data_IF_485232064447
#
_entry.id   IF_485232064447
#
_cell.length_a   1.000
_cell.length_b   1.000
_cell.length_c   1.000
_cell.angle_alpha   90.00
_cell.angle_beta   90.00
_cell.angle_gamma   90.00
#
_symmetry.space_group_name_H-M   'P 1'
#
loop_
_entity.id
_entity.type
_entity.pdbx_description
1 polymer ?
#
# COMPACT_ATOMS: atom_id res chain seq x y z
N UNK A 1 -23.01 36.93 -15.81
CA UNK A 1 -24.30 36.65 -16.30
C UNK A 1 -23.54 35.19 -16.60
N UNK A 2 -23.91 34.34 -15.81
CA UNK A 2 -23.89 32.68 -15.91
C UNK A 2 -24.83 31.90 -16.83
N UNK A 3 -24.32 31.43 -18.04
CA UNK A 3 -24.72 30.71 -18.88
C UNK A 3 -24.86 29.02 -18.50
N UNK A 4 -26.25 28.99 -18.22
CA UNK A 4 -26.86 27.36 -17.61
C UNK A 4 -26.20 26.44 -18.57
N UNK A 5 -25.67 25.53 -18.62
CA UNK A 5 -25.63 24.37 -19.31
C UNK A 5 -27.23 23.56 -19.08
N UNK A 6 -27.52 23.78 -20.54
CA UNK A 6 -29.07 23.02 -20.79
C UNK A 6 -28.71 21.59 -20.92
N UNK A 7 -28.73 20.71 -20.71
CA UNK A 7 -28.58 18.93 -21.07
C UNK A 7 -29.87 18.83 -21.51
N UNK A 8 -29.54 18.42 -22.82
CA UNK A 8 -30.57 18.25 -23.95
C UNK A 8 -30.73 16.63 -24.04
N UNK A 9 -30.20 15.76 -23.23
CA UNK A 9 -30.34 14.42 -23.49
C UNK A 9 -31.07 13.90 -22.13
N UNK A 10 -31.88 12.76 -21.98
CA UNK A 10 -32.41 12.46 -21.06
C UNK A 10 -31.96 10.55 -21.27
N UNK A 11 -30.69 10.41 -20.29
CA UNK A 11 -29.86 9.54 -19.66
C UNK A 11 -31.03 8.45 -19.92
N UNK A 12 -30.94 7.10 -20.90
CA UNK A 12 -31.56 6.40 -20.74
C UNK A 12 -30.61 5.35 -20.56
N UNK A 13 -31.25 4.62 -19.45
CA UNK A 13 -30.84 3.22 -18.89
C UNK A 13 -30.25 2.35 -19.92
N UNK A 14 -29.15 1.97 -19.81
CA UNK A 14 -29.18 0.28 -21.05
C UNK A 14 -30.02 -0.77 -20.35
N UNK A 15 -30.57 -1.37 -21.52
CA UNK A 15 -31.12 -2.87 -21.39
C UNK A 15 -30.31 -3.73 -20.57
N UNK A 16 -30.98 -4.65 -19.88
CA UNK A 16 -30.34 -6.07 -19.37
C UNK A 16 -29.39 -6.31 -20.21
N UNK A 17 -29.90 -6.50 -21.59
CA UNK A 17 -29.04 -7.53 -22.68
C UNK A 17 -27.72 -6.58 -22.86
N UNK A 18 -27.89 -5.37 -22.42
CA UNK A 18 -26.32 -4.74 -22.82
C UNK A 18 -25.63 -5.31 -22.01
N UNK A 19 -26.07 -5.66 -20.74
CA UNK A 19 -24.80 -6.48 -19.43
C UNK A 19 -24.61 -8.30 -20.13
N UNK A 20 -25.71 -8.45 -20.95
CA UNK A 20 -25.11 -9.81 -21.05
C UNK A 20 -24.38 -10.09 -21.84
N UNK A 21 -22.89 -9.79 -21.66
CA UNK A 21 -22.00 -10.08 -21.99
C UNK A 21 -21.37 -11.50 -21.79
N UNK A 22 -20.98 -12.70 -22.05
CA UNK A 22 -20.27 -13.50 -21.82
C UNK A 22 -18.87 -13.50 -21.36
N UNK A 23 -18.58 -13.21 -20.37
CA UNK A 23 -17.47 -13.00 -19.18
C UNK A 23 -16.47 -14.07 -18.89
N UNK A 24 -15.53 -14.46 -20.15
CA UNK A 24 -14.27 -15.19 -19.71
C UNK A 24 -13.97 -15.65 -18.73
N UNK A 25 -14.41 -16.19 -17.83
CA UNK A 25 -13.94 -16.90 -16.51
C UNK A 25 -13.16 -17.70 -17.00
N UNK A 26 -12.17 -17.98 -18.02
CA UNK A 26 -10.82 -18.47 -18.21
C UNK A 26 -10.08 -17.87 -17.58
N UNK A 27 -9.59 -16.57 -17.98
CA UNK A 27 -8.52 -15.72 -17.24
C UNK A 27 -8.68 -15.40 -15.68
N UNK A 28 -9.69 -15.97 -14.93
CA UNK A 28 -9.28 -15.94 -13.94
C UNK A 28 -9.41 -16.65 -12.78
N UNK A 29 -9.30 -18.03 -13.49
CA UNK A 29 -8.78 -19.06 -12.43
C UNK A 29 -7.13 -19.64 -12.19
N UNK A 30 -6.50 -18.86 -12.95
CA UNK A 30 -5.33 -19.14 -12.68
C UNK A 30 -4.51 -17.91 -11.47
N UNK A 31 -5.33 -17.44 -10.66
CA UNK A 31 -4.83 -16.53 -9.78
C UNK A 31 -4.97 -17.19 -8.10
N UNK A 32 -6.33 -18.46 -7.94
CA UNK A 32 -6.31 -19.33 -7.08
C UNK A 32 -5.16 -20.38 -7.03
N UNK A 33 -4.02 -19.81 -6.46
CA UNK A 33 -3.58 -20.62 -6.31
C UNK A 33 -3.89 -22.04 -5.00
N UNK A 34 -4.17 -23.08 -5.48
CA UNK A 34 -4.55 -23.86 -4.25
C UNK A 34 -3.18 -23.92 -3.06
N UNK A 35 -1.91 -23.50 -3.84
CA UNK A 35 -0.76 -23.41 -2.70
C UNK A 35 -0.75 -22.53 -1.75
N UNK A 36 -1.81 -21.61 -1.73
CA UNK A 36 -2.10 -20.78 -0.79
C UNK A 36 -2.79 -21.03 -0.07
N UNK A 37 -4.17 -21.76 -0.19
CA UNK A 37 -4.79 -22.16 1.11
C UNK A 37 -4.21 -23.69 1.66
N UNK A 38 -3.12 -24.22 1.01
CA UNK A 38 -2.41 -25.03 1.79
C UNK A 38 -0.79 -24.55 2.49
N UNK A 39 -0.51 -23.01 2.36
CA UNK A 39 0.38 -22.78 3.45
C UNK A 39 -0.63 -22.09 4.37
N UNK A 40 -1.56 -22.00 4.37
CA UNK A 40 -2.27 -20.97 5.41
C UNK A 40 -3.10 -22.06 6.40
N UNK A 41 -3.78 -23.37 5.59
CA UNK A 41 -3.74 -24.72 6.68
C UNK A 41 -2.84 -24.85 7.09
N UNK A 42 -1.11 -25.27 6.80
CA UNK A 42 -0.30 -25.91 7.03
C UNK A 42 0.09 -24.94 8.57
N UNK A 43 0.38 -23.11 8.51
CA UNK A 43 0.57 -22.69 9.74
C UNK A 43 -0.68 -22.38 10.76
N UNK A 44 -1.72 -22.66 10.38
CA UNK A 44 -2.89 -23.11 11.62
C UNK A 44 -2.31 -24.36 12.03
N UNK A 45 -1.67 -25.94 11.32
CA UNK A 45 -1.75 -26.29 12.03
C UNK A 45 -0.46 -26.69 12.63
N UNK A 46 0.40 -26.00 12.64
CA UNK A 46 1.95 -25.85 13.00
C UNK A 46 1.71 -25.33 14.89
N UNK A 47 0.50 -24.30 15.04
CA UNK A 47 0.54 -23.66 16.34
C UNK A 47 -0.20 -24.89 17.28
N UNK A 48 0.60 -26.03 17.32
CA UNK A 48 0.90 -26.30 19.18
C UNK A 48 0.93 -25.60 19.59
N UNK A 49 0.70 -24.54 20.19
CA UNK A 49 1.20 -24.08 20.96
C UNK A 49 1.36 -24.97 22.42
N UNK A 50 2.39 -24.12 22.88
CA UNK A 50 2.58 -25.00 24.53
C UNK A 50 1.61 -25.14 25.25
N UNK A 51 1.25 -25.30 26.46
CA UNK A 51 -0.38 -25.13 27.04
C UNK A 51 -0.19 -23.58 27.86
N UNK A 52 -1.30 -22.88 28.05
CA UNK A 52 -0.95 -21.51 28.31
C UNK A 52 -0.25 -21.43 29.69
N UNK A 53 1.09 -21.14 29.61
CA UNK A 53 1.41 -20.95 30.92
C UNK A 53 0.34 -19.85 31.46
N UNK A 54 -0.24 -20.62 32.82
CA UNK A 54 -0.72 -19.73 33.84
C UNK A 54 0.41 -19.21 35.20
N UNK A 55 1.46 -18.68 34.23
CA UNK A 55 1.95 -17.90 35.74
C UNK A 55 1.03 -16.80 35.61
N UNK A 56 0.12 -16.19 36.99
CA UNK A 56 -0.27 -15.08 37.56
C UNK A 56 0.47 -13.83 37.26
N UNK A 57 -0.16 -13.28 36.20
CA UNK A 57 0.29 -11.77 35.69
C UNK A 57 -0.02 -10.99 37.17
N UNK A 58 -0.18 -11.87 38.42
CA UNK A 58 -0.30 -10.51 39.55
C UNK A 58 0.78 -10.25 40.02
N UNK A 59 0.97 -8.86 39.91
CA UNK A 59 2.06 -8.39 40.57
C UNK A 59 2.84 -7.57 39.81
N UNK A 60 2.96 -7.47 38.50
CA UNK A 60 3.70 -6.65 37.38
C UNK A 60 3.19 -5.71 36.81
N UNK A 61 3.64 -4.04 37.23
CA UNK A 61 3.32 -2.88 36.87
C UNK A 61 3.14 -2.87 35.70
N UNK A 62 2.36 -3.38 34.71
CA UNK A 62 2.11 -3.07 32.98
C UNK A 62 1.46 -2.02 33.17
N UNK A 63 2.09 -1.30 32.77
CA UNK A 63 0.55 0.57 32.03
C UNK A 63 -0.26 -0.05 31.51
N UNK A 64 -1.28 0.60 31.87
CA UNK A 64 -2.58 0.27 31.33
C UNK A 64 -2.81 0.24 29.81
N UNK A 65 -2.28 0.92 29.33
CA UNK A 65 -2.29 0.82 27.50
C UNK A 65 -1.81 0.12 27.13
N UNK A 66 -0.83 -0.88 27.45
CA UNK A 66 0.24 -1.92 27.26
C UNK A 66 -0.77 -3.58 27.62
N UNK A 67 -1.79 -3.17 28.25
CA UNK A 67 -2.48 -4.65 28.90
C UNK A 67 -2.90 -5.27 27.73
N UNK A 68 -3.80 -4.35 26.43
CA UNK A 68 -4.63 -5.25 25.58
C UNK A 68 -3.57 -6.04 24.54
N UNK A 69 -2.15 -5.41 24.75
CA UNK A 69 -0.81 -6.11 23.59
C UNK A 69 -0.47 -6.81 24.40
N UNK A 70 -0.36 -7.47 25.22
CA UNK A 70 0.31 -8.55 26.39
C UNK A 70 -0.20 -10.41 25.69
N UNK A 71 0.55 -10.80 24.48
CA UNK A 71 -0.08 -12.13 24.26
C UNK A 71 -0.11 -12.68 25.67
N UNK A 72 -1.04 -13.88 25.50
CA UNK A 72 -1.07 -15.18 26.17
C UNK A 72 -0.61 -15.85 26.61
N UNK A 73 1.04 -15.84 25.97
CA UNK A 73 2.12 -16.42 25.58
C UNK A 73 3.28 -16.01 25.95
N UNK A 74 4.50 -16.66 26.32
CA UNK A 74 5.87 -16.08 26.02
C UNK A 74 6.38 -15.11 25.11
N UNK A 75 6.99 -14.29 25.57
CA UNK A 75 7.41 -12.94 24.61
C UNK A 75 8.77 -13.37 24.53
N UNK A 76 9.35 -13.36 23.10
CA UNK A 76 10.47 -13.91 22.73
C UNK A 76 11.48 -12.51 21.91
N UNK A 77 12.51 -12.81 21.97
CA UNK A 77 13.17 -11.31 21.37
C UNK A 77 13.08 -11.64 19.57
N UNK A 78 12.97 -10.03 19.06
CA UNK A 78 12.56 -10.94 17.74
C UNK A 78 13.55 -10.57 17.04
N UNK A 79 15.21 -10.42 17.22
CA UNK A 79 16.55 -10.79 16.25
C UNK A 79 17.00 -12.20 16.13
N UNK A 80 16.64 -12.76 14.85
CA UNK A 80 17.99 -13.73 14.31
C UNK A 80 17.67 -14.78 14.59
N UNK A 81 17.35 -15.65 13.06
CA UNK A 81 17.81 -17.21 13.08
C UNK A 81 16.63 -18.05 13.93
N UNK A 82 15.68 -18.66 13.76
CA UNK A 82 15.29 -19.66 14.30
C UNK A 82 16.15 -21.06 14.20
N UNK A 83 17.05 -21.36 14.94
CA UNK A 83 17.55 -22.44 14.66
C UNK A 83 16.60 -23.56 15.97
N UNK A 84 16.15 -24.25 15.23
CA UNK A 84 15.20 -25.51 15.18
C UNK A 84 16.28 -26.40 15.68
N UNK A 85 16.64 -26.87 17.17
CA UNK A 85 17.25 -28.27 17.64
C UNK A 85 16.34 -29.27 17.80
N UNK A 86 16.43 -30.42 16.78
CA UNK A 86 15.00 -31.18 17.17
C UNK A 86 13.37 -30.52 17.30
N UNK A 87 13.35 -30.13 16.89
CA UNK A 87 12.04 -29.33 16.99
C UNK A 87 11.30 -28.71 18.03
N UNK A 88 11.98 -27.99 18.72
CA UNK A 88 11.78 -27.60 20.09
C UNK A 88 12.64 -26.13 19.47
N UNK A 89 11.97 -25.07 20.25
CA UNK A 89 12.29 -23.77 20.65
C UNK A 89 13.12 -23.23 21.52
N UNK A 90 14.26 -23.25 21.25
CA UNK A 90 15.54 -23.41 22.22
C UNK A 90 15.64 -21.68 22.54
N UNK A 91 14.64 -20.73 21.97
CA UNK A 91 14.83 -19.14 23.25
C UNK A 91 14.35 -19.11 24.74
N UNK A 92 14.96 -18.38 25.59
CA UNK A 92 14.55 -18.21 26.56
C UNK A 92 13.45 -17.20 26.28
N UNK A 93 12.49 -17.04 27.43
CA UNK A 93 11.43 -16.67 27.04
C UNK A 93 11.81 -15.35 28.06
N UNK A 94 11.66 -13.66 27.58
CA UNK A 94 12.00 -12.54 28.19
C UNK A 94 11.43 -12.67 29.30
N UNK A 95 11.38 -12.62 30.46
CA UNK A 95 10.99 -12.39 32.24
C UNK A 95 9.75 -11.28 31.84
N UNK A 96 8.46 -11.55 32.04
CA UNK A 96 7.56 -10.87 31.94
C UNK A 96 7.93 -9.43 33.38
N UNK A 97 7.48 -8.12 32.92
CA UNK A 97 8.31 -6.97 33.95
C UNK A 97 9.46 -6.60 33.18
N UNK A 98 10.21 -7.16 32.47
CA UNK A 98 11.40 -7.12 32.39
C UNK A 98 11.56 -5.48 31.41
N UNK A 99 12.60 -4.80 31.67
CA UNK A 99 12.78 -3.37 30.40
C UNK A 99 12.79 -4.45 29.31
N UNK A 100 13.36 -5.29 28.46
CA UNK A 100 13.43 -5.94 27.39
C UNK A 100 12.08 -6.36 26.80
N UNK A 101 11.18 -6.93 27.90
CA UNK A 101 10.07 -7.61 27.64
C UNK A 101 8.80 -6.51 27.52
N UNK A 102 9.03 -5.43 28.33
CA UNK A 102 7.94 -4.10 27.56
C UNK A 102 8.03 -3.41 26.61
N UNK A 103 9.58 -3.24 26.45
CA UNK A 103 10.05 -2.85 25.14
C UNK A 103 9.22 -3.69 23.72
N UNK A 104 9.02 -5.23 23.91
CA UNK A 104 8.79 -5.88 22.65
C UNK A 104 6.93 -5.50 22.69
N UNK A 105 6.51 -5.37 24.11
CA UNK A 105 5.17 -5.09 23.73
C UNK A 105 5.30 -3.90 23.41
N UNK A 106 5.45 -2.59 23.61
CA UNK A 106 5.43 -1.55 22.87
C UNK A 106 6.15 -1.88 21.82
N UNK A 107 6.73 -2.13 20.59
CA UNK A 107 6.70 -2.87 19.89
C UNK A 107 5.11 -3.87 19.22
N UNK A 108 5.34 -4.66 19.95
CA UNK A 108 3.33 -5.23 19.28
C UNK A 108 2.20 -3.57 19.34
N UNK A 109 2.48 -2.43 20.29
CA UNK A 109 1.53 -1.82 20.11
C UNK A 109 1.68 -0.97 19.11
N UNK A 110 3.10 -0.51 19.18
CA UNK A 110 3.03 0.19 17.36
C UNK A 110 2.87 -0.38 15.90
N UNK A 111 3.13 -1.73 16.03
CA UNK A 111 2.79 -2.44 14.55
C UNK A 111 1.05 -2.68 14.61
N UNK A 112 0.78 -2.93 15.81
CA UNK A 112 -0.85 -2.03 15.67
C UNK A 112 -1.85 -1.44 15.29
N UNK A 113 -0.86 -0.42 15.52
CA UNK A 113 -1.10 1.25 15.30
C UNK A 113 -0.66 1.44 14.19
N UNK A 114 0.13 1.00 13.72
CA UNK A 114 0.45 0.89 11.85
C UNK A 114 -0.54 0.38 11.28
N UNK A 115 -0.95 -0.80 11.36
CA UNK A 115 -1.98 -1.67 10.96
C UNK A 115 -3.43 -0.64 11.04
N UNK A 116 -3.99 -0.92 12.09
CA UNK A 116 -4.98 0.72 12.02
C UNK A 116 -5.15 1.75 11.32
N UNK A 117 -4.05 2.54 11.43
CA UNK A 117 -3.59 3.82 10.20
C UNK A 117 -3.83 3.00 8.96
N UNK A 118 -3.13 2.22 8.72
CA UNK A 118 -3.10 1.63 6.99
C UNK A 118 -4.21 1.22 6.71
N UNK A 119 -5.05 0.73 7.75
CA UNK A 119 -6.55 0.41 7.27
C UNK A 119 -7.24 1.53 7.04
N UNK A 120 -7.38 2.58 8.04
CA UNK A 120 -8.13 3.35 8.14
C UNK A 120 -7.82 4.63 6.76
N UNK A 121 -6.37 4.45 6.30
CA UNK A 121 -6.29 5.35 5.22
C UNK A 121 -6.47 4.31 4.08
N UNK A 122 -6.23 3.08 3.71
CA UNK A 122 -7.31 2.39 2.89
C UNK A 122 -8.30 2.56 2.60
N UNK A 123 -9.69 2.69 3.92
CA UNK A 123 -10.87 2.86 3.79
C UNK A 123 -11.03 4.38 3.23
N UNK A 124 -10.29 5.21 3.50
CA UNK A 124 -10.45 6.77 3.24
C UNK A 124 -9.80 6.92 1.47
N UNK A 125 -9.49 6.18 1.08
CA UNK A 125 -8.49 6.37 -0.14
C UNK A 125 -9.18 5.14 -1.19
N UNK A 126 -10.72 4.61 -0.64
CA UNK A 126 -11.56 3.80 -1.66
C UNK A 126 -10.79 2.31 -1.90
N UNK A 127 -9.30 2.01 -0.89
CA UNK A 127 -8.51 0.91 -1.39
C UNK A 127 -8.35 -0.34 -0.55
N UNK A 128 -7.94 -1.51 -0.41
CA UNK A 128 -7.58 -2.43 0.56
C UNK A 128 -6.38 -2.17 1.16
N UNK A 129 -6.09 -2.71 2.31
CA UNK A 129 -4.57 -2.43 3.13
C UNK A 129 -3.22 -3.15 2.10
N UNK A 130 -3.88 -4.42 1.05
CA UNK A 130 -2.60 -4.78 0.62
C UNK A 130 -2.51 -4.16 -1.10
N UNK A 131 -3.25 -3.50 -1.02
CA UNK A 131 -3.15 -2.32 -2.30
C UNK A 131 -2.38 -0.92 -1.78
N UNK A 132 -2.88 -0.62 -0.73
CA UNK A 132 -2.42 0.41 -0.10
C UNK A 132 -1.32 1.32 -0.54
N UNK A 133 0.03 0.66 -0.24
CA UNK A 133 0.94 1.27 -0.81
C UNK A 133 1.41 1.46 -2.78
N UNK A 134 0.67 0.82 -3.23
CA UNK A 134 0.24 0.99 -4.91
C UNK A 134 -0.39 1.97 -4.96
N UNK A 135 -1.63 2.39 -4.39
CA UNK A 135 -2.34 3.63 -4.38
C UNK A 135 -1.42 4.84 -4.00
N UNK A 136 -0.75 4.49 -2.88
CA UNK A 136 0.10 6.18 -2.83
C UNK A 136 1.12 6.64 -3.51
N UNK A 137 1.85 5.16 -3.68
CA UNK A 137 3.04 5.20 -4.91
C UNK A 137 2.58 6.25 -6.02
N UNK A 138 1.08 5.67 -6.40
CA UNK A 138 0.73 6.36 -7.79
C UNK A 138 0.10 7.82 -7.35
N UNK A 139 -0.73 8.19 -6.37
CA UNK A 139 -0.68 9.72 -6.01
C UNK A 139 0.29 10.26 -5.57
N UNK A 140 1.85 9.88 -5.34
CA UNK A 140 3.05 10.24 -5.19
C UNK A 140 3.04 10.82 -7.02
N UNK A 141 3.25 10.13 -7.80
CA UNK A 141 3.36 10.42 -9.03
C UNK A 141 2.62 10.94 -9.76
N UNK A 142 1.47 11.14 -9.58
CA UNK A 142 0.17 11.88 -9.99
C UNK A 142 0.94 13.83 -9.48
N UNK A 143 0.78 13.50 -8.32
CA UNK A 143 0.86 15.03 -7.26
C UNK A 143 2.39 15.51 -8.19
N UNK A 144 3.60 14.42 -8.26
CA UNK A 144 5.12 15.02 -8.81
C UNK A 144 4.58 15.54 -10.57
N UNK A 145 4.28 14.54 -11.39
CA UNK A 145 3.57 14.84 -12.53
C UNK A 145 2.62 16.78 -12.09
N UNK A 146 1.67 16.76 -11.29
CA UNK A 146 1.13 18.00 -11.75
C UNK A 146 2.04 19.25 -10.98
N UNK A 147 3.21 18.59 -9.85
CA UNK A 147 3.81 20.29 -9.67
C UNK A 147 4.81 20.27 -11.09
N UNK A 148 6.04 18.82 -11.52
CA UNK A 148 6.25 19.33 -12.76
C UNK A 148 5.67 20.56 -13.47
N UNK A 149 4.15 19.79 -13.92
CA UNK A 149 3.89 20.80 -15.34
C UNK A 149 2.99 21.97 -14.76
N UNK A 150 2.76 22.49 -13.29
CA UNK A 150 2.48 23.47 -12.99
C UNK A 150 3.75 24.51 -13.04
N UNK A 151 5.39 23.52 -12.88
CA UNK A 151 6.40 24.67 -13.00
C UNK A 151 6.49 24.95 -14.42
N UNK A 152 6.36 23.69 -15.55
CA UNK A 152 6.55 24.49 -16.77
C UNK A 152 5.56 24.77 -17.17
N UNK A 153 4.43 24.86 -17.29
CA UNK A 153 3.33 25.39 -17.91
C UNK A 153 3.29 27.00 -17.15
N UNK A 154 3.24 26.68 -15.80
CA UNK A 154 3.52 28.52 -15.20
C UNK A 154 4.15 29.71 -15.91
N UNK A 155 5.74 28.67 -16.27
CA UNK A 155 7.03 29.33 -16.77
C UNK A 155 6.18 30.33 -18.28
N UNK A 156 5.55 28.77 -19.01
CA UNK A 156 4.89 29.16 -20.53
C UNK A 156 4.05 30.52 -20.40
N UNK A 157 2.82 30.65 -19.49
CA UNK A 157 1.88 31.28 -19.20
C UNK A 157 2.00 32.71 -19.10
N UNK A 158 3.14 32.79 -17.73
CA UNK A 158 3.67 34.46 -17.22
C UNK A 158 4.77 34.52 -18.36
N UNK A 159 5.35 33.96 -18.84
CA UNK A 159 5.95 34.72 -20.40
C UNK A 159 5.32 34.68 -21.22
N UNK A 160 4.43 35.13 -21.91
CA UNK A 160 3.20 35.37 -22.88
C UNK A 160 3.06 37.12 -22.72
N UNK A 161 3.94 37.84 -22.88
CA UNK A 161 3.66 39.40 -23.21
C UNK A 161 3.14 39.25 -24.91
N UNK A 162 1.48 40.05 -24.46
CA UNK A 162 0.86 40.20 -25.77
C UNK A 162 1.26 40.16 -27.16
N UNK A 163 2.96 40.82 -27.02
CA UNK A 163 3.67 41.25 -28.23
C UNK A 163 4.98 40.36 -27.97
N UNK A 164 5.29 39.40 -28.40
CA UNK A 164 6.65 38.31 -28.12
C UNK A 164 6.97 38.63 -29.74
N UNK A 165 8.31 39.06 -29.96
CA UNK A 165 9.19 38.99 -30.93
C UNK A 165 9.52 37.45 -31.40
N UNK A 166 9.16 36.99 -32.89
CA UNK A 166 9.02 35.75 -33.74
C UNK A 166 10.25 34.57 -32.51
N UNK A 167 11.49 35.41 -32.63
CA UNK A 167 12.77 34.35 -31.97
C UNK A 167 12.16 33.26 -30.80
N UNK A 168 11.67 34.47 -29.96
CA UNK A 168 11.03 33.76 -28.49
C UNK A 168 9.66 33.08 -28.46
N UNK A 169 9.33 33.32 -29.42
CA UNK A 169 8.02 32.50 -30.09
C UNK A 169 8.43 30.93 -30.45
N UNK A 170 9.28 31.22 -31.39
CA UNK A 170 9.82 29.82 -31.63
C UNK A 170 10.74 28.79 -30.61
N UNK A 171 11.20 29.83 -29.79
CA UNK A 171 12.01 28.98 -28.50
C UNK A 171 11.21 28.43 -27.86
N UNK A 172 9.91 29.28 -27.17
CA UNK A 172 8.86 28.51 -26.42
C UNK A 172 8.19 27.73 -27.16
N UNK A 173 7.79 27.08 -28.30
CA UNK A 173 6.93 26.41 -29.14
C UNK A 173 8.16 24.92 -29.26
N UNK A 174 9.82 25.44 -29.17
CA UNK A 174 10.51 23.97 -29.41
C UNK A 174 10.50 24.20 -27.92
N UNK A 175 10.47 24.36 -26.67
CA UNK A 175 10.47 23.91 -25.31
C UNK A 175 9.46 23.25 -25.37
N UNK A 176 8.60 23.77 -25.59
CA UNK A 176 6.91 22.91 -25.18
C UNK A 176 7.22 21.85 -25.92
N UNK A 177 7.49 21.47 -27.40
CA UNK A 177 7.63 20.23 -27.97
C UNK A 177 8.47 19.40 -27.48
N UNK A 178 9.78 19.87 -26.73
CA UNK A 178 10.63 18.92 -25.91
C UNK A 178 9.99 18.55 -24.40
N UNK A 179 9.28 19.43 -24.13
CA UNK A 179 7.83 18.67 -22.63
C UNK A 179 7.13 17.93 -22.99
N UNK A 180 6.37 18.27 -24.42
CA UNK A 180 5.16 17.12 -24.81
C UNK A 180 6.05 15.87 -25.03
N UNK A 181 7.22 15.58 -25.44
CA UNK A 181 8.41 14.63 -25.24
C UNK A 181 8.74 13.48 -24.52
N UNK A 182 8.59 14.59 -22.91
CA UNK A 182 9.12 14.00 -21.95
C UNK A 182 8.30 13.39 -21.02
N UNK A 183 6.99 14.27 -21.45
CA UNK A 183 5.59 13.43 -21.04
C UNK A 183 5.19 12.36 -21.52
N UNK A 184 5.82 12.01 -22.62
CA UNK A 184 5.15 10.97 -23.34
C UNK A 184 6.56 9.70 -22.96
N UNK A 185 7.81 10.16 -22.45
CA UNK A 185 8.48 9.16 -21.81
C UNK A 185 8.25 8.95 -20.51
N UNK A 186 7.85 9.53 -19.78
CA UNK A 186 7.01 9.48 -18.62
C UNK A 186 5.86 8.74 -18.63
N UNK A 187 5.41 8.02 -19.72
CA UNK A 187 4.22 7.48 -19.66
C UNK A 187 4.78 5.57 -20.43
N UNK A 188 5.69 5.89 -20.79
CA UNK A 188 6.81 4.92 -21.91
C UNK A 188 7.64 4.34 -21.10
N UNK A 189 8.65 4.78 -19.95
CA UNK A 189 9.24 4.26 -18.81
C UNK A 189 8.74 3.01 -18.42
N UNK A 190 9.32 1.77 -19.08
CA UNK A 190 9.15 0.86 -18.61
C UNK A 190 9.21 0.52 -17.43
N UNK A 191 9.96 1.53 -15.99
CA UNK A 191 9.61 1.87 -15.19
C UNK A 191 8.64 1.75 -14.28
N UNK A 192 7.19 2.08 -15.16
CA UNK A 192 5.93 2.46 -14.01
C UNK A 192 5.37 0.55 -14.41
N UNK A 193 5.73 0.10 -15.38
CA UNK A 193 5.35 -1.44 -15.40
C UNK A 193 6.26 -2.20 -14.69
N UNK A 194 7.75 -1.94 -14.36
CA UNK A 194 8.87 -3.08 -13.71
C UNK A 194 8.85 -2.72 -12.30
N UNK A 195 8.67 -1.75 -11.59
CA UNK A 195 8.19 -1.79 -10.12
C UNK A 195 6.66 -2.46 -9.74
N UNK A 196 5.70 -2.48 -10.54
CA UNK A 196 4.74 -3.19 -10.58
C UNK A 196 5.11 -4.89 -10.46
N UNK A 197 6.16 -5.52 -11.39
CA UNK A 197 6.70 -6.70 -11.33
C UNK A 197 7.72 -6.89 -10.31
N UNK A 198 8.03 -6.26 -9.69
CA UNK A 198 9.36 -6.09 -8.53
C UNK A 198 8.31 -6.18 -7.02
N UNK A 199 7.55 -5.10 -6.91
CA UNK A 199 6.40 -5.71 -5.79
C UNK A 199 5.68 -7.05 -6.03
N UNK A 200 5.37 -7.42 -6.83
CA UNK A 200 4.89 -8.89 -6.82
C UNK A 200 6.06 -10.11 -6.83
N UNK A 201 7.38 -9.83 -6.55
CA UNK A 201 8.23 -10.54 -6.43
C UNK A 201 8.99 -10.51 -4.85
N UNK A 202 8.22 -9.66 -4.41
CA UNK A 202 8.48 -8.96 -3.19
C UNK A 202 7.88 -9.76 -1.99
N UNK A 203 6.30 -9.96 -2.50
CA UNK A 203 5.48 -10.98 -1.46
C UNK A 203 5.61 -12.21 -1.74
N UNK A 204 6.40 -12.95 -2.58
CA UNK A 204 6.31 -13.93 -2.73
C UNK A 204 7.66 -14.71 -2.03
N UNK A 205 8.56 -14.15 -1.44
CA UNK A 205 9.20 -15.00 -0.22
C UNK A 205 9.36 -14.46 1.11
#
# INVERSE_FOLDING_TARGET
>A
MVKYLKYKKKFTLPTQEYYDYHIPYSRFQKFFNHRILYLLLASIKALRCPPPSTDPLDGIDIPEELKPFVPKGPVYVKRLHVVHVNGRDTRKPLKSGSKKWLAEIRLFKRQHDKKVADEQQAKLLGTSVTSLSVRLELMRDLTDFQNLYDEKMGRLTTRRPTKMKRKVREELESSYNKFKLDCKSFRNDDGFYNRRATHQMTLKL
#
